data_IF_805969540052
#
_entry.id   IF_805969540052
#
_cell.length_a   1.000
_cell.length_b   1.000
_cell.length_c   1.000
_cell.angle_alpha   90.00
_cell.angle_beta   90.00
_cell.angle_gamma   90.00
#
_symmetry.space_group_name_H-M   'P 1'
#
loop_
_entity.id
_entity.type
_entity.pdbx_description
1 polymer ?
#
# COMPACT_ATOMS: atom_id res chain seq x y z
N UNK A 1 -29.46 15.04 29.45
CA UNK A 1 -28.81 14.97 27.83
C UNK A 1 -28.14 13.58 28.03
N UNK A 2 -28.03 12.83 26.81
CA UNK A 2 -27.22 11.24 26.91
C UNK A 2 -26.11 11.84 25.74
N UNK A 3 -25.12 11.50 26.72
CA UNK A 3 -23.48 11.33 25.73
C UNK A 3 -23.35 10.22 25.49
N UNK A 4 -22.28 10.24 24.37
CA UNK A 4 -21.79 9.01 23.65
C UNK A 4 -20.29 9.27 23.12
N UNK A 5 -19.40 8.73 23.98
CA UNK A 5 -17.76 8.85 23.67
C UNK A 5 -17.33 7.69 23.43
N UNK A 6 -16.85 7.81 21.78
CA UNK A 6 -16.17 6.95 21.26
C UNK A 6 -15.21 6.86 21.47
N UNK A 7 -13.92 6.32 22.08
CA UNK A 7 -12.19 6.40 21.65
C UNK A 7 -11.79 5.04 20.95
N UNK A 8 -11.52 5.15 19.64
CA UNK A 8 -11.21 4.38 18.90
C UNK A 8 -9.30 4.28 19.01
N UNK A 9 -8.85 3.30 19.51
CA UNK A 9 -7.06 3.04 19.02
C UNK A 9 -7.43 1.96 18.57
N UNK A 10 -6.00 1.79 17.91
CA UNK A 10 -5.37 0.60 16.89
C UNK A 10 -5.83 -0.56 17.42
N UNK A 11 -5.80 -1.22 18.61
CA UNK A 11 -6.02 -2.45 18.99
C UNK A 11 -7.23 -2.73 20.56
N UNK A 12 -8.04 -1.44 20.07
CA UNK A 12 -9.37 -1.57 21.00
C UNK A 12 -10.06 -0.49 20.75
N UNK A 13 -11.53 -0.51 21.10
CA UNK A 13 -12.48 0.47 20.59
C UNK A 13 -13.18 0.57 22.27
N UNK A 14 -13.50 1.80 23.06
CA UNK A 14 -13.84 2.01 24.46
C UNK A 14 -15.13 3.06 23.98
N UNK A 15 -16.30 2.58 24.18
CA UNK A 15 -17.56 3.20 23.75
C UNK A 15 -17.59 3.63 25.69
N UNK A 16 -18.25 4.63 26.12
CA UNK A 16 -18.57 5.26 27.13
C UNK A 16 -20.21 6.28 26.67
N UNK A 17 -21.25 5.75 27.14
CA UNK A 17 -22.65 5.88 27.12
C UNK A 17 -23.21 6.70 28.58
N UNK A 18 -23.08 7.47 28.38
CA UNK A 18 -23.86 8.04 29.67
C UNK A 18 -25.43 8.67 29.22
N UNK A 19 -26.36 7.90 30.45
CA UNK A 19 -27.98 7.99 30.02
C UNK A 19 -28.45 7.91 30.79
N UNK A 20 -29.39 9.03 31.42
CA UNK A 20 -29.88 9.44 32.74
C UNK A 20 -29.39 9.13 33.91
N UNK A 21 -27.81 10.07 34.19
CA UNK A 21 -26.72 10.06 35.14
C UNK A 21 -26.03 8.40 35.50
N UNK A 22 -26.53 7.19 34.49
CA UNK A 22 -26.16 6.16 34.27
C UNK A 22 -24.95 5.99 33.55
N UNK A 23 -23.94 5.90 33.95
CA UNK A 23 -22.54 5.45 32.93
C UNK A 23 -22.19 4.35 32.71
N UNK A 24 -22.12 3.81 31.40
CA UNK A 24 -22.23 2.80 31.23
C UNK A 24 -20.37 2.71 30.18
N UNK A 25 -19.90 1.97 30.17
CA UNK A 25 -18.41 1.83 29.56
C UNK A 25 -17.90 0.53 29.19
N UNK A 26 -18.13 0.02 27.78
CA UNK A 26 -17.61 -1.01 26.85
C UNK A 26 -15.99 -0.73 26.50
N UNK A 27 -15.28 -1.99 26.74
CA UNK A 27 -14.22 -2.11 26.47
C UNK A 27 -13.92 -2.99 25.54
N UNK A 28 -13.83 -3.05 24.19
CA UNK A 28 -13.45 -4.47 23.22
C UNK A 28 -11.97 -4.12 22.42
N UNK A 29 -11.46 -5.21 22.84
CA UNK A 29 -10.03 -5.07 21.79
C UNK A 29 -10.19 -5.73 20.51
N UNK A 30 -9.73 -5.20 19.49
CA UNK A 30 -9.87 -5.51 18.21
C UNK A 30 -8.47 -6.56 17.67
N UNK A 31 -9.13 -6.98 16.45
CA UNK A 31 -7.74 -7.91 16.29
C UNK A 31 -7.33 -7.12 15.37
N UNK A 32 -5.71 -7.25 14.86
CA UNK A 32 -5.33 -6.41 13.97
C UNK A 32 -5.72 -7.07 12.82
N UNK A 33 -6.17 -6.13 12.00
CA UNK A 33 -6.21 -6.58 10.38
C UNK A 33 -6.28 -6.10 9.70
N UNK A 34 -6.37 -6.57 8.20
CA UNK A 34 -6.00 -5.51 7.14
C UNK A 34 -6.88 -4.96 6.49
N UNK A 35 -7.09 -4.24 6.30
CA UNK A 35 -8.52 -3.18 5.73
C UNK A 35 -8.89 -4.26 4.61
N UNK A 36 -10.29 -4.26 4.35
CA UNK A 36 -11.38 -4.92 3.99
C UNK A 36 -12.09 -3.80 3.20
N UNK A 37 -12.33 -3.21 2.09
CA UNK A 37 -12.71 -2.06 1.59
C UNK A 37 -14.13 -3.00 1.15
N UNK A 38 -14.48 -4.16 1.02
CA UNK A 38 -15.42 -4.70 0.68
C UNK A 38 -16.47 -4.59 1.76
N UNK A 39 -15.77 -5.15 2.97
CA UNK A 39 -16.60 -4.27 4.41
C UNK A 39 -17.03 -3.20 4.55
N UNK A 40 -15.79 -2.27 4.69
CA UNK A 40 -16.42 -0.48 4.67
C UNK A 40 -17.26 -0.11 3.80
N UNK A 41 -17.25 -0.66 2.37
CA UNK A 41 -18.42 -0.45 1.63
C UNK A 41 -19.38 -0.55 1.92
N UNK A 42 -20.03 -1.78 2.48
CA UNK A 42 -21.07 -2.55 2.46
C UNK A 42 -21.82 -1.82 4.12
N UNK A 43 -20.71 -1.83 4.86
CA UNK A 43 -21.26 -0.91 6.16
C UNK A 43 -21.54 0.36 5.85
N UNK A 44 -20.99 0.58 5.67
CA UNK A 44 -21.00 2.36 4.82
C UNK A 44 -22.29 2.14 4.04
N UNK A 45 -22.47 1.63 3.11
CA UNK A 45 -24.25 1.78 2.24
C UNK A 45 -25.56 1.35 3.49
N UNK A 46 -24.75 0.34 4.26
CA UNK A 46 -25.85 -0.06 5.20
C UNK A 46 -26.18 1.42 6.53
N UNK A 47 -24.94 1.73 6.77
CA UNK A 47 -25.42 3.12 7.52
C UNK A 47 -26.05 4.08 6.60
N UNK A 48 -25.78 4.55 5.66
CA UNK A 48 -26.84 5.56 5.34
C UNK A 48 -28.35 4.73 4.77
N UNK A 49 -28.78 3.83 4.16
CA UNK A 49 -29.79 3.08 3.84
C UNK A 49 -30.79 3.18 5.53
N UNK A 50 -29.93 2.98 6.80
CA UNK A 50 -30.79 2.87 8.26
C UNK A 50 -30.95 3.75 8.21
N UNK A 51 -30.32 4.96 7.85
CA UNK A 51 -30.29 6.32 8.37
C UNK A 51 -32.05 7.07 7.32
N UNK A 52 -31.38 6.62 6.35
CA UNK A 52 -32.66 6.87 5.42
C UNK A 52 -34.00 6.63 5.38
N UNK A 53 -33.97 5.36 6.05
CA UNK A 53 -35.36 4.59 6.10
C UNK A 53 -35.55 4.05 7.89
N UNK A 54 -35.31 5.17 8.68
CA UNK A 54 -35.06 5.12 9.87
C UNK A 54 -35.66 3.51 10.51
N UNK A 55 -34.17 2.64 9.99
CA UNK A 55 -34.39 0.88 10.65
C UNK A 55 -34.39 0.98 12.00
N UNK A 56 -35.26 -0.09 12.60
CA UNK A 56 -35.10 -0.33 13.96
C UNK A 56 -33.76 -0.82 14.08
N UNK A 57 -33.48 -0.86 15.69
CA UNK A 57 -32.66 -1.38 15.62
C UNK A 57 -31.68 -2.50 15.77
N UNK A 58 -32.85 -3.59 15.63
CA UNK A 58 -33.02 -5.00 15.61
C UNK A 58 -32.74 -5.55 14.19
N UNK A 59 -33.63 -5.05 12.95
CA UNK A 59 -33.43 -5.02 11.94
C UNK A 59 -31.70 -4.73 11.40
N UNK A 60 -31.51 -3.57 11.89
CA UNK A 60 -30.05 -3.03 11.69
C UNK A 60 -29.03 -4.33 12.40
N UNK A 61 -29.07 -4.38 13.46
CA UNK A 61 -28.26 -5.34 14.23
C UNK A 61 -28.76 -6.88 13.46
N UNK A 62 -29.80 -7.38 12.93
CA UNK A 62 -29.55 -8.36 11.52
C UNK A 62 -29.02 -8.29 10.54
N UNK A 63 -28.92 -7.03 9.81
CA UNK A 63 -28.40 -6.78 8.63
C UNK A 63 -26.93 -6.61 8.43
N UNK A 64 -26.32 -6.03 9.68
CA UNK A 64 -25.12 -5.95 10.29
C UNK A 64 -24.19 -7.47 10.23
N UNK A 65 -25.23 -8.37 10.83
CA UNK A 65 -24.49 -9.54 11.26
C UNK A 65 -24.48 -10.77 9.82
N UNK A 66 -25.61 -10.05 9.10
CA UNK A 66 -25.13 -10.89 7.77
C UNK A 66 -24.63 -9.99 6.37
N UNK A 67 -23.70 -9.36 7.19
CA UNK A 67 -22.39 -8.89 6.47
C UNK A 67 -21.42 -9.52 6.37
N UNK A 68 -20.66 -10.12 7.55
CA UNK A 68 -19.96 -10.52 7.83
C UNK A 68 -19.83 -12.32 7.07
N UNK A 69 -20.97 -12.90 6.80
CA UNK A 69 -21.11 -13.75 6.40
C UNK A 69 -21.20 -13.79 4.66
N UNK A 70 -21.62 -12.77 4.28
CA UNK A 70 -21.87 -12.42 2.93
C UNK A 70 -20.78 -11.82 1.95
N UNK A 71 -19.91 -10.84 2.40
CA UNK A 71 -19.22 -10.37 1.93
C UNK A 71 -17.70 -11.54 1.50
N UNK A 72 -17.50 -11.51 0.12
CA UNK A 72 -16.41 -12.56 -0.13
C UNK A 72 -15.47 -12.04 -0.26
N UNK A 73 -14.40 -12.66 0.89
CA UNK A 73 -12.83 -12.71 0.52
C UNK A 73 -12.14 -13.22 -0.77
N UNK A 74 -11.55 -12.80 -1.41
CA UNK A 74 -10.34 -13.05 -2.22
C UNK A 74 -9.80 -14.48 -1.53
N UNK A 75 -9.68 -15.64 -2.49
CA UNK A 75 -8.62 -16.57 -1.87
C UNK A 75 -7.24 -16.74 -2.01
N UNK A 76 -6.10 -16.81 -1.22
CA UNK A 76 -4.63 -16.82 -1.15
C UNK A 76 -4.51 -16.78 -2.61
N UNK A 77 -4.56 -17.43 -3.53
CA UNK A 77 -4.07 -18.01 -4.66
C UNK A 77 -4.38 -16.39 -5.41
N UNK A 78 -5.75 -15.71 -5.61
CA UNK A 78 -5.93 -15.01 -6.26
C UNK A 78 -5.08 -13.28 -5.70
N UNK A 79 -4.72 -13.43 -4.67
CA UNK A 79 -3.87 -12.37 -3.69
C UNK A 79 -2.78 -12.93 -4.16
N UNK A 80 -1.96 -13.99 -4.46
CA UNK A 80 -0.92 -14.17 -4.62
C UNK A 80 -0.73 -13.37 -6.12
N UNK A 81 -1.56 -13.89 -7.24
CA UNK A 81 -1.61 -13.69 -8.40
C UNK A 81 -1.72 -12.04 -8.33
N UNK A 82 -2.40 -11.38 -7.90
CA UNK A 82 -2.66 -9.66 -7.79
C UNK A 82 -1.32 -9.17 -7.12
N UNK A 83 -0.89 -9.47 -6.23
CA UNK A 83 0.76 -9.57 -5.57
C UNK A 83 1.89 -9.37 -6.31
N UNK A 84 1.94 -10.49 -7.45
CA UNK A 84 2.58 -10.51 -8.46
C UNK A 84 2.50 -9.54 -10.22
N UNK A 85 1.00 -9.59 -9.70
CA UNK A 85 0.85 -8.36 -11.00
C UNK A 85 1.13 -6.61 -10.61
N UNK A 86 0.73 -6.55 -8.92
CA UNK A 86 1.19 -5.16 -8.56
C UNK A 86 2.02 -4.41 -8.69
N UNK A 87 3.10 -5.86 -8.57
CA UNK A 87 4.80 -5.26 -8.26
C UNK A 87 5.28 -5.59 -9.62
N UNK A 88 4.55 -6.49 -10.49
CA UNK A 88 4.86 -5.79 -11.88
C UNK A 88 4.83 -4.84 -12.92
N UNK A 89 3.83 -4.68 -12.32
CA UNK A 89 2.69 -3.18 -13.01
C UNK A 89 3.70 -2.21 -12.03
N UNK A 90 4.59 -1.94 -11.19
CA UNK A 90 5.44 -1.23 -10.81
C UNK A 90 6.84 -1.31 -11.55
N UNK A 91 7.27 -2.23 -12.06
CA UNK A 91 8.50 -2.32 -12.28
C UNK A 91 8.39 -1.90 -13.96
N UNK A 92 6.96 -1.87 -14.22
CA UNK A 92 7.02 -0.56 -15.66
C UNK A 92 6.70 0.29 -15.26
N UNK A 93 5.71 0.97 -14.10
CA UNK A 93 6.32 2.72 -14.00
C UNK A 93 7.60 2.89 -13.41
N UNK A 94 9.08 2.21 -13.25
CA UNK A 94 9.87 2.37 -13.27
C UNK A 94 11.00 2.71 -14.60
N UNK A 95 10.58 2.34 -15.32
CA UNK A 95 10.86 1.88 -16.67
C UNK A 95 12.13 0.74 -17.24
N UNK A 96 10.99 -0.83 -16.44
CA UNK A 96 11.51 -1.77 -16.61
C UNK A 96 10.55 -2.41 -18.04
N UNK A 97 11.03 -3.07 -18.47
CA UNK A 97 10.97 -3.55 -20.16
C UNK A 97 9.98 -5.02 -19.67
N UNK A 98 9.80 -5.73 -21.00
CA UNK A 98 8.25 -6.80 -20.77
C UNK A 98 9.41 -7.82 -20.23
N UNK A 99 10.45 -8.22 -20.25
CA UNK A 99 11.29 -9.24 -19.39
C UNK A 99 11.30 -9.10 -18.08
N UNK A 100 11.72 -7.71 -17.81
CA UNK A 100 11.53 -7.38 -15.91
C UNK A 100 10.18 -7.47 -15.66
N UNK A 101 9.15 -7.14 -16.23
CA UNK A 101 7.73 -7.57 -15.95
C UNK A 101 7.23 -8.87 -16.00
N UNK A 102 7.62 -10.03 -16.40
CA UNK A 102 7.61 -10.81 -16.44
C UNK A 102 8.19 -11.80 -15.19
N UNK A 103 9.25 -11.59 -15.46
CA UNK A 103 10.28 -11.94 -14.31
C UNK A 103 9.91 -11.26 -12.61
N UNK A 104 9.71 -10.25 -12.65
CA UNK A 104 9.26 -9.86 -11.58
C UNK A 104 7.95 -10.44 -11.01
N UNK A 105 7.09 -10.75 -12.31
CA UNK A 105 5.61 -11.62 -11.66
C UNK A 105 5.68 -12.93 -10.91
N UNK A 106 6.86 -14.20 -11.80
CA UNK A 106 7.31 -15.05 -11.26
C UNK A 106 8.00 -14.92 -9.42
N UNK A 107 9.20 -14.13 -10.06
CA UNK A 107 9.62 -13.55 -8.20
C UNK A 107 8.98 -13.11 -7.06
N UNK A 108 8.12 -12.37 -7.71
CA UNK A 108 7.04 -12.06 -6.21
C UNK A 108 6.00 -12.89 -6.29
N UNK A 109 5.49 -13.88 -6.88
CA UNK A 109 4.85 -15.51 -6.55
C UNK A 109 5.50 -15.64 -5.41
N UNK A 110 6.90 -16.49 -6.16
CA UNK A 110 7.91 -16.96 -5.29
C UNK A 110 7.75 -16.74 -3.75
N UNK A 111 8.14 -15.19 -3.37
CA UNK A 111 8.11 -14.44 -2.46
C UNK A 111 6.73 -14.47 -1.88
N UNK A 112 5.77 -14.31 -2.23
CA UNK A 112 4.58 -14.29 -1.48
C UNK A 112 4.18 -15.51 -1.45
N UNK A 113 3.99 -16.81 -1.59
CA UNK A 113 4.18 -18.23 -1.54
C UNK A 113 4.76 -18.53 -0.24
N UNK A 114 6.54 -17.60 -0.69
CA UNK A 114 6.78 -17.81 0.97
C UNK A 114 6.74 -17.20 1.92
N UNK A 115 6.10 -16.11 2.04
CA UNK A 115 5.82 -15.57 3.39
C UNK A 115 4.47 -16.35 3.86
N UNK A 116 3.48 -16.47 2.86
CA UNK A 116 2.38 -16.93 3.58
C UNK A 116 2.64 -18.81 4.09
N UNK A 117 3.36 -19.32 3.10
CA UNK A 117 3.50 -20.58 3.97
C UNK A 117 4.31 -20.56 5.46
N UNK A 118 5.55 -19.44 5.57
CA UNK A 118 5.85 -19.53 6.83
C UNK A 118 5.07 -19.32 7.42
N UNK A 119 4.06 -18.06 7.64
CA UNK A 119 2.95 -17.79 8.48
C UNK A 119 2.06 -19.15 8.57
N UNK A 120 1.84 -19.60 7.73
CA UNK A 120 0.71 -21.12 8.04
C UNK A 120 1.61 -21.70 8.47
N UNK A 121 2.81 -21.73 8.81
CA UNK A 121 4.32 -23.00 9.55
C UNK A 121 3.80 -22.34 10.82
N UNK A 122 3.63 -21.32 11.37
CA UNK A 122 3.32 -20.85 12.71
C UNK A 122 4.26 -19.57 12.89
N UNK A 123 5.10 -19.39 11.74
CA UNK A 123 6.36 -17.92 11.62
C UNK A 123 5.24 -16.86 12.48
N UNK A 124 5.90 -15.79 12.98
CA UNK A 124 5.88 -14.64 13.55
C UNK A 124 5.13 -13.72 11.68
N UNK A 125 4.79 -12.88 11.35
CA UNK A 125 4.23 -12.40 10.13
C UNK A 125 5.45 -11.16 9.99
N UNK A 126 6.25 -10.79 11.04
CA UNK A 126 7.74 -10.41 10.10
C UNK A 126 8.79 -11.30 9.76
N UNK A 127 8.77 -12.49 10.97
CA UNK A 127 9.83 -13.26 10.30
C UNK A 127 9.20 -13.93 8.75
N UNK A 128 8.25 -14.42 8.58
CA UNK A 128 6.70 -14.48 7.28
C UNK A 128 7.72 -12.91 6.02
N UNK A 129 7.28 -12.23 6.34
CA UNK A 129 7.84 -10.64 4.90
C UNK A 129 9.24 -11.06 5.26
N UNK A 130 10.02 -11.31 6.06
CA UNK A 130 12.04 -11.44 5.86
C UNK A 130 11.85 -12.69 5.18
N UNK A 131 11.33 -13.42 5.27
CA UNK A 131 11.47 -14.97 4.13
C UNK A 131 10.63 -14.46 2.68
N UNK A 132 9.82 -13.90 2.69
CA UNK A 132 9.47 -13.53 1.38
C UNK A 132 10.04 -13.00 1.09
N UNK A 133 10.69 -11.74 1.24
CA UNK A 133 11.81 -10.97 0.46
C UNK A 133 13.16 -11.58 0.29
N UNK A 134 13.55 -12.52 1.17
CA UNK A 134 14.51 -13.34 1.06
C UNK A 134 14.01 -14.38 -0.33
N UNK A 135 13.16 -15.04 -0.38
CA UNK A 135 13.01 -15.89 -1.04
C UNK A 135 12.55 -15.41 -2.83
N UNK A 136 12.15 -13.98 -2.84
CA UNK A 136 11.58 -12.93 -4.28
C UNK A 136 13.12 -12.56 -4.64
N UNK A 137 14.38 -12.22 -4.01
CA UNK A 137 15.45 -11.99 -4.20
C UNK A 137 16.18 -12.88 -4.66
N UNK A 138 16.23 -14.18 -3.52
CA UNK A 138 17.14 -15.35 -4.64
C UNK A 138 16.55 -15.79 -5.84
N UNK A 139 15.07 -15.55 -5.97
CA UNK A 139 14.31 -15.93 -7.15
C UNK A 139 14.91 -15.22 -8.32
N UNK A 140 15.02 -13.79 -7.90
CA UNK A 140 15.34 -12.70 -9.06
C UNK A 140 16.91 -12.98 -9.10
N UNK A 141 17.65 -13.58 -8.69
CA UNK A 141 19.20 -13.77 -8.81
C UNK A 141 19.31 -15.32 -9.83
N UNK A 142 17.92 -16.20 -9.30
CA UNK A 142 18.54 -17.27 -10.81
C UNK A 142 18.12 -17.16 -11.90
N UNK A 143 18.05 -15.65 -11.99
CA UNK A 143 17.66 -14.89 -13.80
C UNK A 143 18.52 -13.90 -13.89
N UNK A 144 19.55 -13.46 -12.84
CA UNK A 144 21.30 -13.23 -13.40
C UNK A 144 21.73 -13.39 -14.61
N UNK A 145 21.77 -14.47 -15.11
CA UNK A 145 23.07 -15.08 -15.90
C UNK A 145 22.04 -14.90 -17.40
N UNK A 146 20.51 -14.55 -17.36
CA UNK A 146 19.74 -14.34 -18.24
C UNK A 146 18.83 -13.53 -18.68
N UNK A 147 19.31 -12.10 -18.33
CA UNK A 147 18.79 -10.83 -18.10
C UNK A 147 19.68 -9.87 -18.37
N UNK A 148 19.68 -8.81 -19.22
CA UNK A 148 20.31 -7.61 -18.89
C UNK A 148 20.25 -7.20 -17.85
N UNK A 149 21.50 -6.69 -17.55
CA UNK A 149 21.86 -5.98 -16.08
C UNK A 149 20.77 -4.78 -15.48
N UNK A 150 20.19 -3.72 -16.73
CA UNK A 150 19.52 -2.76 -16.02
C UNK A 150 18.14 -3.30 -16.05
N UNK A 151 17.42 -4.39 -16.66
CA UNK A 151 16.38 -4.78 -16.73
C UNK A 151 16.46 -5.56 -15.04
N UNK A 152 17.44 -6.28 -14.85
CA UNK A 152 17.49 -7.12 -13.14
C UNK A 152 17.03 -6.10 -12.47
N UNK A 153 17.97 -4.91 -12.16
CA UNK A 153 17.88 -3.96 -10.75
C UNK A 153 16.12 -3.49 -11.05
N UNK A 154 15.56 -3.54 -12.36
CA UNK A 154 14.10 -3.67 -11.78
C UNK A 154 13.14 -4.39 -11.26
N UNK A 155 14.01 -5.21 -11.16
CA UNK A 155 13.39 -6.72 -10.78
C UNK A 155 13.66 -6.90 -9.36
N UNK A 156 14.74 -6.79 -9.08
CA UNK A 156 14.97 -6.85 -7.75
C UNK A 156 14.91 -5.81 -7.33
N UNK A 157 14.27 -4.74 -7.49
CA UNK A 157 13.22 -3.67 -6.46
C UNK A 157 12.06 -3.94 -6.13
N UNK A 158 11.52 -4.37 -7.65
CA UNK A 158 10.06 -4.23 -7.50
C UNK A 158 9.46 -5.89 -6.74
N UNK A 159 10.06 -6.63 -6.91
CA UNK A 159 9.98 -7.97 -6.79
C UNK A 159 9.53 -8.71 -5.46
N UNK A 160 10.07 -7.34 -4.07
CA UNK A 160 9.34 -7.10 -2.86
C UNK A 160 8.61 -5.95 -2.54
N UNK A 161 7.88 -5.28 -3.56
CA UNK A 161 7.37 -4.05 -3.42
C UNK A 161 5.66 -4.27 -2.50
N UNK A 162 5.47 -5.41 -3.10
CA UNK A 162 4.05 -5.56 -2.92
C UNK A 162 3.67 -6.02 -1.62
N UNK A 163 4.91 -6.22 -0.23
CA UNK A 163 5.00 -6.46 1.13
C UNK A 163 5.21 -4.78 1.56
N UNK A 164 5.22 -3.62 1.17
CA UNK A 164 5.26 -2.50 1.80
C UNK A 164 4.03 -2.18 2.04
N UNK A 165 3.94 -1.66 3.14
CA UNK A 165 2.75 -1.41 4.27
C UNK A 165 2.05 -0.24 3.56
N UNK A 166 1.83 0.02 1.84
CA UNK A 166 1.27 1.66 2.22
C UNK A 166 0.02 2.12 2.88
N UNK A 167 -0.65 1.03 3.34
CA UNK A 167 -1.85 1.74 3.73
C UNK A 167 -2.23 1.99 5.45
N UNK A 168 -1.34 1.36 5.61
CA UNK A 168 -1.01 1.40 7.36
C UNK A 168 -0.49 2.75 7.72
N UNK A 169 0.87 2.87 6.40
CA UNK A 169 1.91 4.30 6.39
C UNK A 169 0.83 5.40 6.50
N UNK A 170 0.15 5.61 5.29
CA UNK A 170 -0.92 6.72 4.97
C UNK A 170 -1.79 6.78 6.61
N UNK A 171 -2.69 5.86 6.56
CA UNK A 171 -3.58 5.95 8.06
C UNK A 171 -2.48 6.38 9.42
N UNK A 172 -1.45 5.99 9.41
CA UNK A 172 -0.37 6.57 10.27
C UNK A 172 -0.56 8.18 10.55
N UNK A 173 -0.31 8.72 9.37
CA UNK A 173 0.01 10.35 9.38
C UNK A 173 -1.56 10.71 9.53
N UNK A 174 -2.76 10.27 8.64
CA UNK A 174 -4.13 10.66 9.04
C UNK A 174 -4.39 10.74 10.18
N UNK A 175 -4.21 9.87 10.89
CA UNK A 175 -4.28 9.69 12.38
C UNK A 175 -3.49 10.37 13.16
N UNK A 176 -2.36 10.61 13.16
CA UNK A 176 -1.53 11.98 13.61
C UNK A 176 -1.98 13.44 13.74
N UNK A 177 -2.42 13.80 11.79
CA UNK A 177 -3.29 15.33 11.67
C UNK A 177 -4.56 15.46 12.19
N UNK A 178 -5.33 13.91 12.69
CA UNK A 178 -6.52 14.11 13.21
C UNK A 178 -6.53 13.89 15.12
N UNK A 179 -4.95 14.49 15.26
CA UNK A 179 -4.89 14.41 16.68
C UNK A 179 -5.35 13.07 17.33
N UNK A 180 -5.58 11.79 16.47
CA UNK A 180 -5.57 10.59 17.14
C UNK A 180 -3.54 9.70 17.44
N UNK A 181 -3.12 10.83 18.13
CA UNK A 181 -1.42 10.68 18.19
C UNK A 181 -1.27 9.20 18.31
N UNK A 182 -1.56 8.42 18.80
CA UNK A 182 -1.57 7.02 19.17
C UNK A 182 -1.59 5.98 18.44
N UNK A 183 -2.78 6.73 18.06
CA UNK A 183 -2.89 5.10 16.70
C UNK A 183 -1.78 6.04 15.43
N UNK A 184 -1.41 7.03 15.20
CA UNK A 184 -0.98 7.19 14.43
C UNK A 184 0.25 6.54 14.64
N UNK A 185 1.14 6.60 15.51
CA UNK A 185 2.31 6.16 16.33
C UNK A 185 2.32 4.79 16.06
N UNK A 186 1.29 4.04 17.05
CA UNK A 186 1.58 2.65 16.39
C UNK A 186 1.61 2.13 14.82
N UNK A 187 0.84 2.58 14.81
CA UNK A 187 0.89 2.33 12.76
C UNK A 187 2.09 2.96 12.05
N UNK A 188 2.87 3.51 12.30
CA UNK A 188 3.86 3.73 12.30
C UNK A 188 5.04 3.06 12.65
N UNK A 189 4.99 2.56 13.74
CA UNK A 189 6.27 1.78 14.04
C UNK A 189 6.32 0.25 13.23
N UNK A 190 4.98 -0.27 13.61
CA UNK A 190 4.56 -1.30 12.73
C UNK A 190 4.50 -0.97 11.26
N UNK A 191 4.76 -0.20 10.78
CA UNK A 191 4.80 0.00 9.40
C UNK A 191 6.68 -0.32 9.04
N UNK A 192 7.32 0.67 10.12
CA UNK A 192 9.05 0.38 9.97
C UNK A 192 9.38 -0.82 10.32
N UNK A 193 8.52 -1.75 11.53
CA UNK A 193 8.74 -3.04 11.37
C UNK A 193 8.66 -4.11 10.16
N UNK A 194 7.37 -4.02 9.61
CA UNK A 194 7.01 -4.96 8.37
C UNK A 194 8.64 -4.69 7.29
N UNK A 195 8.64 -3.29 7.31
CA UNK A 195 9.94 -2.45 6.05
C UNK A 195 11.18 -3.19 6.52
N UNK A 196 11.74 -2.96 7.90
CA UNK A 196 12.59 -3.38 8.09
C UNK A 196 12.84 -4.93 8.29
N UNK A 197 12.40 -5.76 8.24
CA UNK A 197 11.82 -7.05 7.85
C UNK A 197 12.37 -7.38 6.84
N UNK A 198 11.19 -6.40 6.05
CA UNK A 198 11.51 -7.27 4.43
C UNK A 198 12.79 -6.77 3.99
N UNK A 199 13.19 -5.55 4.06
CA UNK A 199 15.01 -4.84 4.19
C UNK A 199 15.97 -6.06 4.48
N UNK A 200 15.74 -6.68 6.09
CA UNK A 200 16.49 -7.55 6.40
C UNK A 200 16.48 -9.41 5.40
N UNK A 201 15.64 -9.33 5.32
CA UNK A 201 15.56 -10.60 4.10
C UNK A 201 16.01 -10.50 2.45
N UNK A 202 15.81 -9.28 2.30
CA UNK A 202 16.54 -8.60 1.16
C UNK A 202 18.18 -8.74 1.25
N UNK A 203 18.49 -8.06 2.38
CA UNK A 203 20.05 -7.70 2.63
C UNK A 203 20.46 -9.85 3.04
N UNK A 204 20.04 -10.29 3.63
CA UNK A 204 20.33 -11.64 3.68
C UNK A 204 20.63 -12.33 2.39
N UNK A 205 19.50 -12.08 1.33
CA UNK A 205 19.63 -12.72 0.13
C UNK A 205 20.85 -12.19 -0.77
N UNK A 206 20.93 -10.81 -0.90
CA UNK A 206 22.04 -10.04 -1.53
C UNK A 206 23.74 -10.73 -0.60
N UNK A 207 23.72 -11.06 0.24
CA UNK A 207 25.16 -11.73 1.39
C UNK A 207 25.25 -13.15 0.72
N UNK A 208 24.01 -13.77 0.26
CA UNK A 208 24.38 -15.35 -0.14
C UNK A 208 24.44 -15.08 -1.70
N UNK A 209 23.57 -14.15 -2.35
CA UNK A 209 24.05 -13.90 -4.36
C UNK A 209 24.98 -12.75 -4.05
N UNK A 210 26.11 -12.55 -4.47
CA UNK A 210 26.87 -11.54 -4.91
C UNK A 210 25.92 -10.80 -6.13
N UNK A 211 25.63 -9.75 -6.07
CA UNK A 211 25.06 -8.96 -7.42
C UNK A 211 25.67 -7.84 -7.19
N UNK A 212 25.50 -6.90 -8.54
CA UNK A 212 25.80 -5.46 -8.14
C UNK A 212 25.41 -4.55 -7.14
N UNK A 213 26.15 -4.14 -6.76
CA UNK A 213 24.95 -2.74 -6.05
C UNK A 213 24.50 -2.27 -6.61
N UNK A 214 23.06 -2.26 -5.76
CA UNK A 214 22.01 -1.55 -6.06
C UNK A 214 22.07 0.14 -6.00
N UNK A 215 23.50 0.40 -6.00
CA UNK A 215 23.62 1.97 -5.97
C UNK A 215 22.73 3.07 -6.68
N UNK A 216 21.83 2.75 -7.89
CA UNK A 216 21.45 3.66 -8.55
C UNK A 216 20.52 3.54 -9.23
N UNK A 217 18.95 3.08 -8.75
CA UNK A 217 18.04 3.48 -9.80
C UNK A 217 17.62 4.60 -10.13
N UNK A 218 18.15 5.71 -10.83
CA UNK A 218 17.20 6.77 -11.04
C UNK A 218 16.13 6.55 -11.77
N UNK A 219 15.38 7.02 -11.01
CA UNK A 219 13.84 7.25 -11.19
C UNK A 219 13.67 8.20 -12.27
N UNK A 220 13.55 8.71 -13.85
CA UNK A 220 13.41 9.77 -14.67
C UNK A 220 12.48 9.54 -14.46
N UNK A 221 10.86 10.19 -14.51
CA UNK A 221 9.66 10.38 -14.89
C UNK A 221 10.13 10.36 -16.36
N UNK A 222 9.16 10.02 -17.18
CA UNK A 222 9.42 9.99 -18.57
C UNK A 222 7.39 10.37 -18.91
N UNK A 223 7.47 11.09 -20.43
CA UNK A 223 6.54 11.05 -20.69
C UNK A 223 5.69 9.68 -20.83
N UNK A 224 4.32 10.37 -20.60
CA UNK A 224 3.14 8.31 -20.61
C UNK A 224 3.66 7.42 -21.68
N UNK A 225 4.43 6.36 -21.49
CA UNK A 225 4.41 5.28 -22.52
C UNK A 225 3.30 4.19 -22.25
N UNK A 226 3.19 3.19 -23.25
CA UNK A 226 1.78 2.43 -23.15
C UNK A 226 2.31 1.82 -21.97
N UNK A 227 3.66 1.36 -21.89
CA UNK A 227 4.07 0.42 -20.85
C UNK A 227 3.45 1.11 -19.27
N UNK A 228 3.97 2.45 -19.04
CA UNK A 228 3.43 3.25 -17.99
C UNK A 228 2.09 3.21 -17.99
N UNK A 229 0.88 2.95 -18.65
CA UNK A 229 -0.59 2.83 -18.77
C UNK A 229 -0.61 1.94 -17.83
N UNK A 230 -0.39 0.87 -18.56
CA UNK A 230 -0.57 -0.62 -18.51
C UNK A 230 -0.27 -0.90 -16.98
N UNK A 231 1.25 -0.19 -16.40
CA UNK A 231 1.72 -0.33 -15.36
C UNK A 231 1.22 0.19 -14.80
N UNK A 232 0.50 1.28 -14.06
CA UNK A 232 -0.49 2.02 -13.59
C UNK A 232 -1.68 1.70 -13.23
N UNK A 233 -2.44 1.10 -14.07
CA UNK A 233 -3.65 0.16 -14.15
C UNK A 233 -3.85 -0.96 -13.58
N UNK A 234 -2.39 -2.16 -13.67
CA UNK A 234 -2.45 -3.02 -13.35
C UNK A 234 -1.57 -3.14 -11.59
N UNK A 235 -0.88 -2.15 -11.27
CA UNK A 235 -0.37 -2.00 -9.78
C UNK A 235 -1.63 -1.47 -9.15
N UNK A 236 -2.48 -0.55 -9.39
CA UNK A 236 -3.80 -0.11 -8.63
C UNK A 236 -5.05 -1.04 -8.83
N UNK A 237 -5.16 -1.49 -9.39
CA UNK A 237 -6.19 -2.59 -9.43
C UNK A 237 -5.62 -3.69 -8.46
N UNK A 238 -4.65 -4.51 -9.09
CA UNK A 238 -3.86 -5.48 -8.04
C UNK A 238 -4.11 -5.04 -7.36
N UNK A 239 -3.68 -4.26 -6.03
CA UNK A 239 -3.60 -3.89 -4.62
C UNK A 239 -4.72 -3.33 -4.43
N UNK A 240 -5.68 -3.16 -5.00
CA UNK A 240 -7.07 -3.04 -4.36
C UNK A 240 -7.53 -4.34 -4.50
N UNK A 241 -6.90 -5.41 -5.09
CA UNK A 241 -7.70 -6.85 -4.72
C UNK A 241 -6.78 -7.42 -3.26
N UNK A 242 -5.67 -6.91 -3.04
CA UNK A 242 -4.73 -7.52 -1.68
C UNK A 242 -6.13 -6.56 -0.55
N UNK A 243 -6.73 -5.55 -1.01
CA UNK A 243 -7.54 -4.63 -0.07
C UNK A 243 -8.92 -5.49 0.16
N UNK A 244 -9.32 -6.47 -0.58
CA UNK A 244 -10.19 -6.86 -0.95
C UNK A 244 -11.54 -5.67 -1.29
N UNK A 245 -11.11 -5.01 -2.57
CA UNK A 245 -11.81 -4.24 -2.69
C UNK A 245 -12.84 -5.06 -3.84
N UNK A 246 -13.94 -4.56 -4.13
CA UNK A 246 -15.29 -5.32 -5.10
C UNK A 246 -14.88 -5.24 -6.52
N UNK A 247 -14.86 -6.19 -7.15
CA UNK A 247 -14.37 -6.74 -8.12
C UNK A 247 -15.62 -5.66 -9.34
N UNK A 248 -16.16 -5.09 -9.32
CA UNK A 248 -16.71 -4.02 -10.11
C UNK A 248 -15.77 -2.48 -9.77
N UNK A 249 -15.21 -2.69 -8.84
CA UNK A 249 -14.42 -0.94 -8.83
C UNK A 249 -13.29 -1.38 -9.09
N UNK A 250 -12.52 -2.43 -9.69
CA UNK A 250 -11.23 -2.69 -10.12
C UNK A 250 -10.40 -2.04 -11.06
N UNK A 251 -11.68 -1.89 -12.29
CA UNK A 251 -11.05 -0.95 -13.62
C UNK A 251 -11.49 0.35 -13.04
N UNK A 252 -12.83 0.71 -12.54
CA UNK A 252 -12.28 2.52 -12.35
C UNK A 252 -11.55 2.75 -11.16
N UNK A 253 -10.57 1.54 -9.86
CA UNK A 253 -9.16 2.33 -10.01
C UNK A 253 -8.21 2.18 -10.45
N UNK A 254 -7.51 1.43 -11.46
CA UNK A 254 -6.98 1.28 -12.55
C UNK A 254 -6.90 2.23 -13.37
N UNK A 255 -8.03 3.37 -14.07
CA UNK A 255 -8.23 4.01 -14.77
C UNK A 255 -7.90 5.36 -13.67
N UNK A 256 -8.35 5.29 -12.30
CA UNK A 256 -7.78 6.65 -11.23
C UNK A 256 -6.44 6.23 -11.14
N UNK A 257 -5.62 4.90 -11.15
CA UNK A 257 -3.73 4.53 -11.08
C UNK A 257 -3.24 5.49 -12.50
N UNK A 258 -3.88 5.23 -13.09
CA UNK A 258 -3.58 5.89 -14.95
C UNK A 258 -3.63 7.34 -14.44
N UNK A 259 -4.76 7.96 -14.26
CA UNK A 259 -5.12 9.19 -13.93
C UNK A 259 -3.51 10.03 -13.34
N UNK A 260 -3.92 9.03 -11.83
CA UNK A 260 -2.43 10.22 -10.93
C UNK A 260 -1.30 9.97 -11.95
N UNK A 261 -0.97 8.74 -12.09
CA UNK A 261 0.31 8.60 -12.96
C UNK A 261 0.88 9.84 -14.21
N UNK A 262 -0.08 9.90 -14.84
CA UNK A 262 -0.40 10.70 -15.88
C UNK A 262 0.12 12.21 -16.05
N UNK A 263 -1.06 12.60 -14.71
CA UNK A 263 -0.81 14.38 -14.71
C UNK A 263 0.39 14.35 -13.59
N UNK A 264 0.91 13.38 -12.80
CA UNK A 264 2.83 13.56 -12.24
C UNK A 264 3.46 13.56 -12.89
N UNK A 265 3.60 12.69 -14.43
CA UNK A 265 4.19 12.72 -15.34
C UNK A 265 4.49 14.03 -16.15
N UNK A 266 3.20 14.26 -16.25
CA UNK A 266 2.83 15.51 -17.82
C UNK A 266 3.54 16.81 -16.33
N UNK A 267 2.94 16.92 -15.55
CA UNK A 267 3.53 18.30 -14.93
C UNK A 267 5.48 18.35 -14.19
N UNK A 268 5.92 16.88 -14.10
CA UNK A 268 6.96 16.76 -13.74
C UNK A 268 8.04 16.72 -14.92
N UNK A 269 7.97 16.31 -16.40
CA UNK A 269 8.50 16.43 -18.12
C UNK A 269 8.30 17.73 -18.64
N UNK A 270 6.93 18.69 -18.69
CA UNK A 270 6.70 19.35 -19.42
C UNK A 270 6.74 20.46 -18.32
N UNK A 271 6.82 20.33 -17.50
CA UNK A 271 6.09 21.86 -16.34
C UNK A 271 7.34 21.74 -15.43
N UNK A 272 8.29 20.99 -15.65
CA UNK A 272 9.61 20.86 -14.92
C UNK A 272 9.11 21.44 -13.26
N UNK A 273 8.03 20.40 -12.53
CA UNK A 273 7.79 20.14 -11.55
C UNK A 273 8.48 19.44 -10.56
N UNK A 274 8.69 19.76 -9.33
CA UNK A 274 9.79 18.80 -8.30
C UNK A 274 8.59 17.28 -8.24
N UNK A 275 9.51 16.21 -8.51
CA UNK A 275 8.14 14.84 -8.29
C UNK A 275 7.44 14.79 -7.27
N UNK A 276 7.40 15.55 -5.65
CA UNK A 276 6.91 15.22 -4.88
C UNK A 276 5.35 16.28 -5.16
N UNK A 277 5.68 17.59 -5.63
CA UNK A 277 5.01 18.70 -6.00
C UNK A 277 3.82 18.08 -7.27
N UNK A 278 4.38 17.49 -8.24
CA UNK A 278 3.54 16.85 -9.00
C UNK A 278 2.77 15.31 -8.81
N UNK A 279 3.43 14.67 -7.64
CA UNK A 279 2.55 13.87 -7.16
C UNK A 279 1.11 14.32 -6.18
N UNK A 280 1.60 15.72 -5.88
CA UNK A 280 0.66 16.10 -5.35
C UNK A 280 -0.38 16.55 -5.61
N UNK A 281 -0.46 17.02 -6.89
CA UNK A 281 -1.10 17.86 -7.66
C UNK A 281 -1.48 16.43 -8.53
N UNK A 282 -0.75 15.30 -8.70
CA UNK A 282 -1.61 14.34 -9.61
C UNK A 282 -2.45 13.42 -8.86
N UNK A 283 -2.76 13.06 -7.50
CA UNK A 283 -3.60 12.87 -6.14
C UNK A 283 -4.44 13.42 -5.96
N UNK A 284 -4.46 15.15 -5.86
CA UNK A 284 -5.60 15.77 -5.60
C UNK A 284 -6.51 16.42 -7.06
N UNK A 285 -6.17 15.93 -8.17
CA UNK A 285 -6.42 16.02 -9.78
C UNK A 285 -7.47 14.89 -9.72
N UNK A 286 -6.96 13.71 -9.69
CA UNK A 286 -7.50 12.44 -9.06
C UNK A 286 -8.62 12.46 -8.19
N UNK A 287 -8.40 12.90 -7.09
CA UNK A 287 -9.27 13.20 -6.06
C UNK A 287 -10.69 13.46 -6.13
N UNK A 288 -10.19 15.16 -6.35
CA UNK A 288 -11.65 15.52 -7.22
C UNK A 288 -12.44 15.00 -8.04
N UNK A 289 -11.65 14.50 -9.37
CA UNK A 289 -12.84 13.71 -9.68
C UNK A 289 -13.08 12.37 -9.45
N UNK A 290 -12.70 11.92 -8.48
CA UNK A 290 -13.26 10.72 -8.04
C UNK A 290 -14.50 10.51 -6.73
N UNK A 291 -14.22 11.93 -6.54
CA UNK A 291 -15.29 12.62 -5.22
C UNK A 291 -16.77 11.98 -5.87
N UNK A 292 -16.77 13.08 -7.50
CA UNK A 292 -18.14 12.65 -8.09
C UNK A 292 -18.06 11.52 -9.07
N UNK A 293 -16.86 10.57 -9.56
CA UNK A 293 -17.00 9.18 -10.11
C UNK A 293 -17.61 8.23 -8.45
N UNK A 294 -17.14 8.28 -7.80
CA UNK A 294 -17.54 7.43 -6.34
C UNK A 294 -19.30 8.18 -5.98
N UNK A 295 -19.56 9.15 -6.07
CA UNK A 295 -21.22 8.96 -6.06
C UNK A 295 -22.15 8.48 -7.19
N UNK A 296 -21.74 8.30 -8.45
CA UNK A 296 -22.11 7.36 -9.48
C UNK A 296 -21.95 6.10 -9.62
N UNK A 297 -21.12 5.69 -8.45
CA UNK A 297 -20.76 4.20 -8.03
C UNK A 297 -21.43 3.75 -6.83
N UNK A 298 -21.91 4.73 -6.96
CA UNK A 298 -22.76 4.36 -5.24
C UNK A 298 -21.58 3.95 -4.53
N UNK A 299 -20.21 4.33 -4.16
CA UNK A 299 -19.42 4.18 -3.22
C UNK A 299 -18.58 4.71 -1.97
N UNK A 300 -18.27 4.30 -1.54
CA UNK A 300 -17.37 5.41 -0.72
C UNK A 300 -15.90 5.96 -1.16
N UNK A 301 -15.71 7.20 -1.33
CA UNK A 301 -14.81 7.70 -2.47
C UNK A 301 -13.65 7.49 -1.67
N UNK A 302 -13.50 7.08 -0.64
CA UNK A 302 -12.40 6.83 0.39
C UNK A 302 -11.39 5.15 -0.32
N UNK A 303 -12.46 4.46 -0.49
CA UNK A 303 -12.29 3.46 -1.38
C UNK A 303 -11.18 3.22 -2.79
N UNK A 304 -12.05 4.10 -3.65
CA UNK A 304 -11.20 4.00 -5.00
C UNK A 304 -10.27 4.93 -5.03
N UNK A 305 -10.10 6.42 -4.02
CA UNK A 305 -9.15 7.22 -4.08
C UNK A 305 -7.50 6.75 -3.68
N UNK A 306 -8.08 5.88 -2.49
CA UNK A 306 -6.56 5.26 -1.53
C UNK A 306 -5.95 4.13 -2.57
N UNK A 307 -6.81 3.58 -3.27
CA UNK A 307 -6.60 2.27 -3.75
C UNK A 307 -6.02 2.46 -5.19
N UNK A 308 -6.48 3.71 -6.12
CA UNK A 308 -5.94 4.52 -7.55
C UNK A 308 -4.64 5.18 -6.57
N UNK A 309 -4.22 5.89 -5.56
CA UNK A 309 -3.16 6.36 -5.45
C UNK A 309 -2.17 5.82 -4.66
N UNK A 310 -1.88 4.35 -4.76
CA UNK A 310 -0.92 3.55 -4.60
C UNK A 310 0.17 3.50 -5.90
N UNK A 311 -0.03 3.63 -7.03
CA UNK A 311 0.45 3.92 -7.98
C UNK A 311 1.45 5.14 -7.95
N UNK A 312 0.81 5.64 -6.93
CA UNK A 312 1.69 7.17 -6.86
C UNK A 312 2.97 7.10 -5.49
N UNK A 313 2.84 5.52 -4.97
CA UNK A 313 3.61 5.55 -4.05
C UNK A 313 5.29 5.37 -4.17
N UNK A 314 5.76 6.03 -3.35
CA UNK A 314 7.67 6.08 -3.63
C UNK A 314 8.31 4.60 -2.66
N UNK A 315 7.48 3.68 -2.64
CA UNK A 315 8.12 2.52 -2.22
C UNK A 315 9.36 1.93 -2.14
N UNK A 316 10.10 2.71 -3.65
CA UNK A 316 11.70 2.52 -3.79
C UNK A 316 12.32 3.61 -3.03
N UNK A 317 11.95 4.67 -2.48
CA UNK A 317 12.79 6.00 -1.94
C UNK A 317 12.56 4.95 -1.03
N UNK A 318 11.67 3.93 -0.44
CA UNK A 318 10.89 3.99 1.49
C UNK A 318 12.52 2.88 1.58
N UNK A 319 12.69 1.87 0.40
CA UNK A 319 13.46 0.92 0.60
C UNK A 319 15.07 1.66 0.72
N UNK A 320 15.44 2.53 -0.48
CA UNK A 320 16.42 2.83 -0.24
C UNK A 320 17.11 3.71 0.96
N UNK A 321 16.30 4.44 1.54
CA UNK A 321 16.27 4.87 2.74
C UNK A 321 16.92 3.84 4.01
N UNK A 322 15.80 2.97 4.38
CA UNK A 322 16.05 1.48 5.13
C UNK A 322 17.46 0.87 4.72
N UNK A 323 17.80 0.59 3.62
CA UNK A 323 18.85 0.17 2.48
C UNK A 323 20.27 0.91 3.17
N UNK A 324 20.10 2.22 2.96
CA UNK A 324 21.10 3.19 3.66
C UNK A 324 21.18 2.92 4.86
N UNK A 325 20.55 2.91 5.52
CA UNK A 325 20.27 2.80 7.17
C UNK A 325 20.95 1.41 7.39
N UNK A 326 20.93 0.51 6.71
CA UNK A 326 21.46 -1.08 7.51
C UNK A 326 23.42 -1.03 6.62
N UNK A 327 23.41 0.01 6.16
CA UNK A 327 25.23 0.35 5.21
C UNK A 327 25.39 1.42 5.84
N UNK A 328 25.06 1.99 6.77
CA UNK A 328 25.26 3.94 7.04
C UNK A 328 27.34 3.72 7.35
N UNK A 329 27.82 2.77 8.31
CA UNK A 329 29.21 2.30 8.13
C UNK A 329 29.62 2.37 7.13
N UNK A 330 29.02 1.96 5.82
CA UNK A 330 30.19 2.11 4.36
C UNK A 330 29.82 3.18 3.47
N UNK A 331 28.99 4.43 4.42
CA UNK A 331 28.50 5.04 3.66
C UNK A 331 29.35 6.35 2.89
N UNK A 332 29.60 6.98 2.04
CA UNK A 332 31.18 8.30 1.71
C UNK A 332 30.00 9.46 2.23
N UNK A 333 30.60 10.49 2.44
CA UNK A 333 29.75 11.47 2.86
C UNK A 333 28.22 11.81 1.88
N UNK A 334 28.75 11.77 0.70
CA UNK A 334 28.34 11.96 -0.52
C UNK A 334 26.63 11.08 -0.63
N UNK A 335 26.92 9.51 0.16
CA UNK A 335 25.73 8.79 0.52
C UNK A 335 25.01 9.14 1.80
N UNK A 336 25.55 9.55 2.62
CA UNK A 336 24.81 10.20 4.20
C UNK A 336 23.96 11.01 3.49
N UNK A 337 24.49 12.13 2.56
CA UNK A 337 23.90 13.50 2.28
C UNK A 337 22.39 12.58 0.77
N UNK A 338 22.92 11.72 0.42
CA UNK A 338 21.65 10.50 -0.42
C UNK A 338 20.83 10.62 0.46
N UNK A 339 21.14 9.89 1.72
CA UNK A 339 20.05 9.21 2.63
C UNK A 339 19.51 9.90 3.32
N UNK A 340 19.61 10.97 3.81
CA UNK A 340 18.82 12.05 4.00
C UNK A 340 18.01 12.91 3.18
N UNK A 341 18.64 12.92 1.60
CA UNK A 341 17.95 13.66 0.42
C UNK A 341 16.79 12.33 0.46
N UNK A 342 16.95 10.95 0.86
CA UNK A 342 15.75 9.88 0.29
C UNK A 342 14.82 9.96 1.50
N UNK A 343 15.35 10.31 2.67
CA UNK A 343 14.02 10.04 4.06
C UNK A 343 13.39 11.66 3.89
N UNK A 344 13.99 12.76 3.45
CA UNK A 344 13.55 13.66 3.28
C UNK A 344 12.67 13.82 2.11
N UNK A 345 12.90 13.66 1.07
CA UNK A 345 12.05 13.03 -0.26
C UNK A 345 10.71 12.35 -0.24
N UNK A 346 10.65 11.28 0.64
CA UNK A 346 10.50 10.39 1.07
C UNK A 346 8.52 10.87 1.83
N UNK A 347 9.22 11.67 3.01
CA UNK A 347 8.30 12.70 3.74
C UNK A 347 7.44 13.57 3.01
N UNK A 348 7.89 13.92 2.17
CA UNK A 348 7.65 15.17 1.29
C UNK A 348 6.73 14.63 0.35
N UNK A 349 6.76 13.65 -0.49
CA UNK A 349 6.17 12.48 -1.13
C UNK A 349 4.85 12.59 -0.47
N UNK A 350 4.96 12.01 0.89
CA UNK A 350 3.60 11.51 1.97
C UNK A 350 3.04 12.25 1.63
N UNK A 351 3.68 13.61 2.54
CA UNK A 351 2.79 14.61 2.77
C UNK A 351 1.90 15.41 1.48
N UNK A 352 2.81 15.48 0.07
CA UNK A 352 2.05 15.64 -0.82
C UNK A 352 0.75 14.57 -1.50
N UNK A 353 0.98 13.16 -0.92
CA UNK A 353 -0.02 12.35 -1.66
C UNK A 353 -1.12 12.41 -0.32
N UNK A 354 -1.61 13.10 0.48
CA UNK A 354 -2.26 13.55 1.59
C UNK A 354 -2.68 14.65 1.97
N UNK A 355 -2.40 15.71 1.52
CA UNK A 355 -3.08 17.28 1.81
C UNK A 355 -4.18 17.25 0.63
#
# INVERSE_FOLDING_TARGET
HDYLNIHISYTTIMINLLHKERSITVFRKTPVHVPNMAMINAVSKLTWRAFERHYSLTTYEQLISKLDSTIPVYPDWIKGIACALGSAGLAFLYSGDMIAFIVTVICSLIGYFGRTLSVRFGCNEYVGIAIGGFTAMVSAYGFYSHIEQDSLVYVLVCCTLFMIPGVPLINSVIDTINNHILSGITRAIRTILIVGSMTLGMAMALYFSPMPAFSFVDIKPHVLTIEQIIGSFTAAASFAVLFNAPVRLLVSIGIGGVLCVFTRNLLAVEFGFSIPGATFVGAAVMSVIYVKVSTWLKTSSTIIIVSSAIALMPGILYYRFLFDILHINSLSESGLLHMVQNGVTFVFYYKACYN
#
